data_IF_959689028643
#
_entry.id   IF_959689028643
#
_cell.length_a   1.000
_cell.length_b   1.000
_cell.length_c   1.000
_cell.angle_alpha   90.00
_cell.angle_beta   90.00
_cell.angle_gamma   90.00
#
_symmetry.space_group_name_H-M   'P 1'
#
loop_
_entity.id
_entity.type
_entity.pdbx_description
1 polymer ?
#
# COMPACT_ATOMS: atom_id res chain seq x y z
N UNK A 1 4.04 10.18 -26.80
CA UNK A 1 5.73 10.61 -26.59
C UNK A 1 5.73 8.68 -26.36
N UNK A 2 5.23 8.02 -25.15
CA UNK A 2 5.37 6.79 -24.65
C UNK A 2 4.62 5.78 -25.67
N UNK A 3 3.10 5.88 -26.43
CA UNK A 3 3.29 5.13 -27.55
C UNK A 3 3.61 5.07 -28.79
N UNK A 4 4.68 5.68 -29.01
CA UNK A 4 5.85 5.89 -29.46
C UNK A 4 7.22 5.11 -29.68
N UNK A 5 7.44 5.00 -27.79
CA UNK A 5 8.41 3.48 -28.10
C UNK A 5 7.81 2.57 -28.04
N UNK A 6 9.17 1.39 -28.03
CA UNK A 6 9.00 0.52 -28.17
C UNK A 6 8.29 -0.31 -26.84
N UNK A 7 7.47 -1.56 -27.01
CA UNK A 7 7.74 -2.40 -25.81
C UNK A 7 8.54 -3.05 -25.09
N UNK A 8 8.86 -2.14 -23.83
CA UNK A 8 9.96 -2.32 -23.39
C UNK A 8 9.82 -2.33 -22.08
N UNK A 9 10.46 -1.86 -21.23
CA UNK A 9 10.93 -1.40 -19.63
C UNK A 9 11.31 0.01 -19.88
N UNK A 10 10.82 0.94 -19.09
CA UNK A 10 11.70 1.92 -18.84
C UNK A 10 11.65 2.73 -17.33
N UNK A 11 12.76 3.74 -17.70
CA UNK A 11 13.16 4.29 -15.92
C UNK A 11 13.11 5.91 -16.39
N UNK A 12 12.14 6.32 -15.03
CA UNK A 12 11.96 7.95 -15.27
C UNK A 12 12.83 8.32 -13.92
N UNK A 13 13.90 9.07 -14.06
CA UNK A 13 14.65 9.86 -13.65
C UNK A 13 14.43 11.29 -13.00
N UNK A 14 14.38 11.54 -12.37
CA UNK A 14 14.12 13.15 -11.66
C UNK A 14 15.68 13.54 -11.80
N UNK A 15 15.78 14.75 -12.37
CA UNK A 15 17.07 15.33 -11.63
C UNK A 15 16.82 16.62 -10.54
N UNK A 16 18.06 16.11 -9.64
CA UNK A 16 17.27 17.23 -8.18
C UNK A 16 17.62 18.49 -8.06
N UNK A 17 18.43 18.89 -9.08
CA UNK A 17 19.08 20.20 -9.18
C UNK A 17 18.18 20.70 -9.73
N UNK A 18 17.77 20.26 -10.96
CA UNK A 18 16.49 20.85 -12.21
C UNK A 18 15.63 19.97 -12.47
N UNK A 19 14.25 21.09 -13.10
CA UNK A 19 12.80 20.24 -12.84
C UNK A 19 12.87 19.46 -14.01
N UNK A 20 13.69 18.08 -14.50
CA UNK A 20 13.91 18.35 -15.91
C UNK A 20 13.87 16.57 -15.12
N UNK A 21 12.96 15.62 -16.50
CA UNK A 21 12.89 14.18 -15.57
C UNK A 21 13.28 13.92 -17.56
N UNK A 22 13.75 12.48 -16.97
CA UNK A 22 15.01 11.56 -18.12
C UNK A 22 14.37 10.53 -18.32
N UNK A 23 13.98 9.81 -19.43
CA UNK A 23 13.64 8.46 -19.73
C UNK A 23 14.63 7.89 -20.00
N UNK A 24 14.83 6.86 -19.64
CA UNK A 24 16.02 5.73 -20.08
C UNK A 24 15.29 4.13 -20.30
N UNK A 25 15.87 3.39 -21.57
CA UNK A 25 15.34 2.27 -21.61
C UNK A 25 16.02 1.20 -20.75
N UNK A 26 15.68 -0.33 -20.62
CA UNK A 26 16.44 -0.59 -19.31
C UNK A 26 16.51 -1.93 -19.77
N UNK A 27 16.95 -2.92 -19.92
CA UNK A 27 16.30 -4.28 -20.26
C UNK A 27 15.28 -4.53 -19.72
N UNK A 28 15.22 -6.26 -19.79
CA UNK A 28 14.14 -6.87 -19.12
C UNK A 28 14.16 -7.33 -17.39
N UNK A 29 15.46 -7.46 -17.84
CA UNK A 29 15.80 -7.87 -16.06
C UNK A 29 16.03 -6.95 -15.19
N UNK A 30 15.99 -5.88 -15.24
CA UNK A 30 16.67 -4.73 -14.94
C UNK A 30 15.99 -4.23 -13.39
N UNK A 31 14.68 -5.02 -13.41
CA UNK A 31 13.39 -5.25 -12.16
C UNK A 31 12.91 -6.44 -11.28
N UNK A 32 13.62 -7.22 -11.94
CA UNK A 32 13.69 -8.38 -11.97
C UNK A 32 14.09 -8.84 -10.41
N UNK A 33 14.00 -9.13 -9.08
CA UNK A 33 14.49 -9.37 -7.72
C UNK A 33 15.16 -10.39 -7.65
N UNK A 34 16.55 -10.73 -8.28
CA UNK A 34 17.13 -11.57 -8.00
C UNK A 34 17.54 -11.71 -6.39
N UNK A 35 17.36 -10.29 -5.76
CA UNK A 35 17.48 -10.35 -4.24
C UNK A 35 16.49 -10.87 -3.66
N UNK A 36 16.98 -12.44 -3.32
CA UNK A 36 16.20 -13.04 -2.39
C UNK A 36 16.37 -11.95 -1.05
N UNK A 37 14.78 -11.56 -0.53
CA UNK A 37 14.63 -10.84 0.31
C UNK A 37 14.50 -11.88 1.83
N UNK A 38 16.39 -11.12 2.07
CA UNK A 38 16.57 -11.86 3.32
C UNK A 38 15.27 -11.50 4.83
N UNK A 39 14.62 -12.46 5.19
CA UNK A 39 13.79 -12.25 6.52
C UNK A 39 14.23 -11.25 7.03
N UNK A 40 14.04 -9.71 7.57
CA UNK A 40 14.66 -9.52 8.72
C UNK A 40 14.52 -9.70 9.68
N UNK A 41 15.54 -10.14 10.97
CA UNK A 41 15.38 -10.48 11.55
C UNK A 41 14.57 -10.02 12.74
N UNK A 42 13.74 -10.95 13.36
CA UNK A 42 12.27 -10.64 14.15
C UNK A 42 12.54 -9.56 15.49
N UNK A 43 13.69 -9.25 15.09
CA UNK A 43 14.25 -7.96 16.34
C UNK A 43 14.08 -6.48 15.62
N UNK A 44 13.93 -6.23 14.42
CA UNK A 44 13.61 -5.11 13.80
C UNK A 44 12.34 -5.40 13.04
N UNK A 45 11.55 -6.56 13.37
CA UNK A 45 9.86 -6.42 13.06
C UNK A 45 8.81 -5.34 13.90
N UNK A 46 8.87 -4.38 13.20
CA UNK A 46 7.70 -3.25 14.26
C UNK A 46 6.46 -4.31 14.97
N UNK A 47 6.39 -4.60 16.36
CA UNK A 47 4.94 -5.45 16.69
C UNK A 47 3.75 -4.78 16.07
N UNK A 48 3.11 -6.36 15.62
CA UNK A 48 1.59 -6.04 15.24
C UNK A 48 0.85 -4.60 15.90
N UNK A 49 -0.16 -3.78 15.76
CA UNK A 49 -0.41 -3.02 16.43
C UNK A 49 -1.37 -3.61 17.20
N UNK A 50 -1.19 -3.77 18.92
CA UNK A 50 -2.22 -4.11 19.39
C UNK A 50 -3.42 -4.57 18.86
N UNK A 51 -4.62 -4.62 19.19
CA UNK A 51 -5.64 -5.14 18.95
C UNK A 51 -6.18 -4.47 19.97
N UNK A 52 -6.87 -3.20 20.35
CA UNK A 52 -6.80 -2.32 21.31
C UNK A 52 -8.19 -2.31 21.08
N UNK A 53 -8.72 -3.43 21.89
CA UNK A 53 -10.32 -3.70 22.19
C UNK A 53 -11.28 -2.77 22.28
N UNK A 54 -11.95 -2.78 20.88
CA UNK A 54 -12.71 -1.45 21.27
C UNK A 54 -14.03 -1.83 22.37
N UNK A 55 -13.68 -0.98 23.51
CA UNK A 55 -14.60 -0.98 24.61
C UNK A 55 -15.58 -0.16 23.93
N UNK A 56 -16.87 -0.61 23.34
CA UNK A 56 -18.48 -0.10 23.48
C UNK A 56 -19.25 -0.54 24.82
N UNK A 57 -19.04 0.13 25.52
CA UNK A 57 -20.48 0.00 26.60
C UNK A 57 -21.16 1.30 25.93
N UNK A 58 -22.04 0.78 24.99
CA UNK A 58 -23.47 2.01 24.25
C UNK A 58 -24.74 1.48 24.44
N UNK A 59 -24.71 0.90 26.22
CA UNK A 59 -26.49 0.69 26.83
C UNK A 59 -27.05 2.15 26.45
N UNK A 60 -27.44 2.26 25.33
CA UNK A 60 -28.80 3.37 25.61
C UNK A 60 -30.25 2.44 25.46
N UNK A 61 -31.11 2.16 25.78
CA UNK A 61 -32.54 1.90 26.02
C UNK A 61 -33.30 1.51 25.17
N UNK A 62 -34.29 0.37 24.51
CA UNK A 62 -34.78 0.08 23.69
C UNK A 62 -36.42 1.26 22.90
N UNK A 63 -36.01 1.46 22.15
CA UNK A 63 -36.95 2.12 21.39
C UNK A 63 -37.82 1.09 21.51
N UNK A 64 -39.32 1.71 21.51
CA UNK A 64 -40.49 1.06 21.69
C UNK A 64 -41.20 0.55 20.35
N UNK A 65 -41.12 -0.73 20.19
CA UNK A 65 -42.13 -1.08 19.21
C UNK A 65 -43.43 -1.69 20.04
N UNK A 66 -44.23 -1.53 20.81
CA UNK A 66 -44.89 -2.37 21.48
C UNK A 66 -46.88 -2.11 20.43
N UNK A 67 -46.39 -3.74 20.08
CA UNK A 67 -47.56 -4.18 19.91
C UNK A 67 -48.77 -4.09 18.72
N UNK A 68 -48.51 -5.06 17.59
CA UNK A 68 -49.25 -5.90 16.76
C UNK A 68 -50.41 -6.61 17.60
N UNK A 69 -52.00 -6.28 17.82
CA UNK A 69 -52.81 -7.33 17.54
C UNK A 69 -54.09 -6.55 18.38
N UNK A 70 -55.19 -7.38 17.65
CA UNK A 70 -56.88 -7.01 18.00
C UNK A 70 -57.31 -5.81 17.29
#
# INVERSE_FOLDING_TARGET
>A
MCMKLEDGKYLIVKDPNKPFLRLYEVPSDAFDNDYVEEPLPEEEQAPPPEDSGDAEPAEAAPAADSNSAA
#
